data_IF_238470345440
#
_entry.id   IF_238470345440
#
_cell.length_a   1.000
_cell.length_b   1.000
_cell.length_c   1.000
_cell.angle_alpha   90.00
_cell.angle_beta   90.00
_cell.angle_gamma   90.00
#
_symmetry.space_group_name_H-M   'P 1'
#
loop_
_entity.id
_entity.type
_entity.pdbx_description
1 polymer ?
#
# COMPACT_ATOMS: atom_id res chain seq x y z
N UNK A 1 44.07 -34.46 12.55
CA UNK A 1 43.02 -34.50 12.77
C UNK A 1 42.08 -32.90 12.87
N UNK A 2 42.21 -32.60 11.95
CA UNK A 2 40.55 -32.29 11.03
C UNK A 2 39.70 -31.85 12.43
N UNK A 3 39.26 -30.58 11.97
CA UNK A 3 38.15 -30.29 10.98
C UNK A 3 38.15 -28.82 10.31
N UNK A 4 38.12 -28.57 8.96
CA UNK A 4 38.07 -27.29 8.20
C UNK A 4 36.10 -26.93 8.22
N UNK A 5 36.31 -25.75 7.95
CA UNK A 5 34.75 -25.39 8.09
C UNK A 5 35.14 -24.11 7.88
N UNK A 6 35.31 -24.03 6.48
CA UNK A 6 34.22 -23.98 4.91
C UNK A 6 33.24 -23.30 4.57
N UNK A 7 33.74 -21.62 4.07
CA UNK A 7 32.97 -20.72 3.00
C UNK A 7 31.55 -21.10 3.43
N UNK A 8 30.84 -19.98 3.67
CA UNK A 8 29.87 -19.47 2.77
C UNK A 8 29.87 -17.58 3.07
N UNK A 9 30.50 -16.92 2.63
CA UNK A 9 29.81 -15.78 2.19
C UNK A 9 28.58 -16.04 1.23
N UNK A 10 27.17 -15.48 1.66
CA UNK A 10 26.35 -15.82 1.47
C UNK A 10 26.13 -14.16 0.45
N UNK A 11 26.52 -14.36 -0.54
CA UNK A 11 26.83 -13.56 -1.61
C UNK A 11 25.08 -13.74 -1.67
N UNK A 12 24.29 -12.84 -1.71
CA UNK A 12 22.98 -12.36 -1.76
C UNK A 12 22.70 -11.81 -3.40
N UNK A 13 23.32 -12.72 -4.06
CA UNK A 13 23.13 -12.19 -5.49
C UNK A 13 21.88 -12.63 -5.85
N UNK A 14 20.66 -11.69 -6.45
CA UNK A 14 19.55 -12.05 -7.30
C UNK A 14 18.85 -12.89 -7.13
N UNK A 15 17.43 -12.11 -6.06
CA UNK A 15 16.30 -12.36 -6.97
C UNK A 15 15.35 -11.19 -6.23
N UNK A 16 15.71 -10.21 -6.26
CA UNK A 16 14.64 -8.52 -5.38
C UNK A 16 13.75 -8.73 -6.72
N UNK A 17 13.67 -9.29 -7.25
CA UNK A 17 12.90 -8.27 -8.35
C UNK A 17 11.45 -9.57 -8.81
N UNK A 18 11.25 -10.37 -7.65
CA UNK A 18 10.01 -11.67 -7.74
C UNK A 18 8.85 -11.28 -6.64
N UNK A 19 9.61 -10.86 -5.71
CA UNK A 19 8.65 -9.94 -4.48
C UNK A 19 7.37 -9.52 -4.49
N UNK A 20 7.89 -8.05 -5.54
CA UNK A 20 7.07 -7.08 -5.96
C UNK A 20 5.53 -7.82 -7.01
N UNK A 21 5.94 -8.59 -7.61
CA UNK A 21 4.86 -8.89 -8.79
C UNK A 21 3.87 -10.05 -8.15
N UNK A 22 4.58 -10.29 -6.23
CA UNK A 22 3.27 -11.40 -6.10
C UNK A 22 2.10 -10.06 -5.53
N UNK A 23 2.91 -9.05 -4.39
CA UNK A 23 2.22 -8.48 -3.82
C UNK A 23 1.37 -7.70 -4.78
N UNK A 24 1.25 -6.98 -6.13
CA UNK A 24 0.56 -6.15 -6.98
C UNK A 24 -0.53 -7.54 -7.33
N UNK A 25 -0.31 -8.51 -7.60
CA UNK A 25 -1.18 -9.63 -8.06
C UNK A 25 -2.16 -10.33 -6.85
N UNK A 26 -1.98 -9.67 -5.79
CA UNK A 26 -2.47 -10.22 -4.78
C UNK A 26 -3.44 -8.45 -4.25
N UNK A 27 -3.14 -7.70 -4.52
CA UNK A 27 -3.50 -6.32 -4.09
C UNK A 27 -4.75 -6.08 -4.85
N UNK A 28 -4.85 -6.58 -6.28
CA UNK A 28 -6.15 -6.40 -7.13
C UNK A 28 -7.42 -7.43 -6.25
N UNK A 29 -7.35 -8.25 -5.53
CA UNK A 29 -8.02 -9.39 -4.65
C UNK A 29 -8.67 -8.70 -3.32
N UNK A 30 -8.07 -7.60 -3.33
CA UNK A 30 -8.05 -7.56 -1.42
C UNK A 30 -9.48 -7.06 -0.83
N UNK A 31 -9.97 -6.22 -1.94
CA UNK A 31 -11.63 -5.72 -1.92
C UNK A 31 -12.66 -7.13 -1.42
N UNK A 32 -12.07 -7.61 -0.15
CA UNK A 32 -13.17 -8.34 0.43
C UNK A 32 -14.38 -7.69 0.83
N UNK A 33 -15.22 -7.95 1.71
CA UNK A 33 -16.49 -7.41 2.10
C UNK A 33 -16.33 -6.45 2.86
N UNK A 34 -17.20 -5.44 2.50
CA UNK A 34 -16.07 -4.02 3.19
C UNK A 34 -17.48 -3.93 4.63
N UNK A 35 -16.55 -4.15 5.77
CA UNK A 35 -17.41 -3.90 7.06
C UNK A 35 -18.20 -2.77 7.26
N UNK A 36 -17.29 -1.76 7.42
CA UNK A 36 -18.00 -0.33 7.46
C UNK A 36 -17.46 0.67 6.49
N UNK A 37 -18.28 1.67 6.35
CA UNK A 37 -17.71 2.52 4.96
C UNK A 37 -18.54 3.82 6.29
N UNK A 38 -17.73 4.80 5.48
CA UNK A 38 -18.14 6.15 6.17
C UNK A 38 -17.39 7.28 5.13
N UNK A 39 -18.03 8.63 4.94
CA UNK A 39 -17.28 9.73 4.65
C UNK A 39 -16.82 10.10 5.88
N UNK A 40 -15.55 10.73 5.33
CA UNK A 40 -14.39 11.14 6.36
C UNK A 40 -13.08 12.18 5.56
N UNK A 41 -12.44 12.70 6.40
CA UNK A 41 -11.34 13.60 5.57
C UNK A 41 -9.85 13.26 5.72
N UNK A 42 -9.09 13.40 5.15
CA UNK A 42 -7.59 12.94 4.74
C UNK A 42 -7.20 14.71 5.03
N UNK A 43 -6.19 14.30 6.28
CA UNK A 43 -5.77 15.47 6.86
C UNK A 43 -4.23 15.32 6.74
N UNK A 44 -2.99 15.60 5.89
CA UNK A 44 -2.04 15.99 5.55
C UNK A 44 -1.56 17.51 5.77
N UNK A 45 -0.37 17.20 5.87
CA UNK A 45 0.19 18.88 6.00
C UNK A 45 0.27 19.90 5.30
N UNK A 46 0.03 19.45 3.64
CA UNK A 46 -0.60 20.87 2.57
C UNK A 46 -1.99 20.60 2.26
N UNK A 47 -2.19 19.69 2.40
CA UNK A 47 -3.81 19.56 2.44
C UNK A 47 -4.95 18.52 2.83
N UNK A 48 -5.81 18.85 2.91
CA UNK A 48 -7.24 18.59 3.46
C UNK A 48 -8.43 17.99 2.23
N UNK A 49 -8.68 16.86 2.11
CA UNK A 49 -9.38 16.51 1.12
C UNK A 49 -10.70 15.80 1.59
N UNK A 50 -11.53 15.53 1.25
CA UNK A 50 -12.62 14.82 1.34
C UNK A 50 -13.06 13.69 0.56
N UNK A 51 -13.28 12.51 1.24
CA UNK A 51 -13.65 11.37 0.43
C UNK A 51 -14.39 9.92 1.35
N UNK A 52 -14.33 8.39 1.16
CA UNK A 52 -15.11 7.67 1.60
C UNK A 52 -13.53 6.60 2.27
N UNK A 53 -13.77 6.89 3.34
CA UNK A 53 -12.99 5.67 4.03
C UNK A 53 -13.52 4.10 4.46
N UNK A 54 -13.42 3.52 3.98
CA UNK A 54 -13.57 2.15 3.64
C UNK A 54 -12.49 1.14 4.57
N UNK A 55 -13.26 0.11 5.39
CA UNK A 55 -12.55 -1.05 6.26
C UNK A 55 -13.45 -2.42 5.71
N UNK A 56 -11.82 -3.39 5.33
CA UNK A 56 -12.31 -4.62 5.35
C UNK A 56 -11.54 -5.38 6.49
N UNK A 57 -11.60 -6.61 6.53
CA UNK A 57 -11.10 -7.47 7.67
C UNK A 57 -9.92 -7.67 7.61
N UNK A 58 -8.55 -7.07 6.37
CA UNK A 58 -7.56 -7.15 6.02
C UNK A 58 -6.95 -5.53 6.11
N UNK A 59 -7.72 -5.49 5.83
CA UNK A 59 -7.43 -3.36 5.50
C UNK A 59 -7.86 -2.83 5.38
N UNK A 60 -7.20 -1.12 5.01
CA UNK A 60 -8.79 -0.07 5.09
C UNK A 60 -7.55 1.04 3.84
N UNK A 61 -8.84 1.44 3.44
CA UNK A 61 -8.48 2.45 1.86
C UNK A 61 -9.08 3.55 2.25
N UNK A 62 -8.72 4.78 1.97
CA UNK A 62 -10.04 5.93 0.98
C UNK A 62 -9.59 6.27 -0.29
N UNK A 63 -11.03 6.39 -0.75
CA UNK A 63 -10.53 7.19 -2.46
C UNK A 63 -11.24 8.55 -1.54
N UNK A 64 -10.65 9.26 -2.84
CA UNK A 64 -10.95 10.90 -2.68
C UNK A 64 -12.24 11.40 -3.47
N UNK A 65 -13.07 12.09 -2.87
CA UNK A 65 -14.08 12.54 -3.49
C UNK A 65 -13.67 13.71 -4.79
N UNK A 66 -13.51 13.02 -5.94
CA UNK A 66 -13.01 13.80 -7.29
C UNK A 66 -13.97 14.92 -7.48
N UNK A 67 -15.32 14.49 -7.35
CA UNK A 67 -16.27 15.88 -7.86
C UNK A 67 -16.08 16.74 -6.72
N UNK A 68 -15.56 16.71 -5.58
CA UNK A 68 -15.27 18.61 -4.97
C UNK A 68 -14.31 19.16 -5.17
N UNK A 69 -15.25 20.17 -5.35
CA UNK A 69 -14.50 21.43 -5.65
C UNK A 69 -12.68 22.23 -4.85
N UNK A 70 -12.62 21.42 -3.68
CA UNK A 70 -11.36 21.97 -3.62
C UNK A 70 -10.55 20.97 -3.39
N UNK A 71 -10.68 19.48 -3.99
CA UNK A 71 -9.48 18.33 -4.58
C UNK A 71 -9.20 18.61 -5.69
N UNK A 72 -10.35 19.77 -7.07
CA UNK A 72 -9.92 19.95 -7.91
C UNK A 72 -8.65 21.41 -7.92
N UNK A 73 -9.02 22.09 -6.77
CA UNK A 73 -8.01 23.75 -6.55
C UNK A 73 -6.60 22.88 -6.22
N UNK A 74 -6.24 21.43 -5.81
CA UNK A 74 -4.92 21.23 -5.19
C UNK A 74 -4.11 21.67 -6.11
N UNK A 75 -3.39 22.38 -5.91
CA UNK A 75 -1.63 21.90 -6.71
C UNK A 75 -1.27 19.84 -7.09
N UNK A 76 -1.12 19.62 -8.17
CA UNK A 76 -0.04 18.29 -8.20
C UNK A 76 1.59 18.09 -7.96
N UNK A 77 1.67 19.83 -7.55
CA UNK A 77 3.15 19.34 -7.21
C UNK A 77 3.39 20.41 -5.88
#
# INVERSE_FOLDING_TARGET
>A
MGNQNSESEILLDGDDDTLSSLEEKELENLTGPVNMSTSAQLVAPAVVVKGTLSITASELYFEVDEDEASFKMIDPK
#
